data_IF_662926670281
#
_entry.id   IF_662926670281
#
_cell.length_a   1.000
_cell.length_b   1.000
_cell.length_c   1.000
_cell.angle_alpha   90.00
_cell.angle_beta   90.00
_cell.angle_gamma   90.00
#
_symmetry.space_group_name_H-M   'P 1'
#
loop_
_entity.id
_entity.type
_entity.pdbx_description
1 polymer ?
#
# COMPACT_ATOMS: atom_id res chain seq x y z
N UNK A 1 -38.14 9.82 -10.96
CA UNK A 1 -37.61 9.13 -11.20
C UNK A 1 -36.26 9.08 -10.74
N UNK A 2 -35.92 9.12 -9.53
CA UNK A 2 -35.13 9.67 -9.11
C UNK A 2 -34.44 8.27 -8.25
N UNK A 3 -32.62 8.19 -8.15
CA UNK A 3 -32.23 7.27 -7.62
C UNK A 3 -31.66 6.00 -7.74
N UNK A 4 -31.07 5.68 -8.96
CA UNK A 4 -30.23 4.76 -9.13
C UNK A 4 -29.04 4.77 -10.15
N UNK A 5 -28.13 5.92 -9.98
CA UNK A 5 -26.62 5.83 -10.08
C UNK A 5 -25.67 6.27 -9.30
N UNK A 6 -25.74 4.91 -8.16
CA UNK A 6 -24.60 5.59 -7.48
C UNK A 6 -22.43 5.82 -7.99
N UNK A 7 -22.08 6.22 -7.74
CA UNK A 7 -21.02 6.83 -8.25
C UNK A 7 -20.57 5.67 -9.08
N UNK A 8 -20.09 5.89 -10.38
CA UNK A 8 -19.68 5.38 -11.89
C UNK A 8 -18.11 4.75 -11.14
N UNK A 9 -18.15 3.54 -11.77
CA UNK A 9 -16.82 3.20 -11.66
C UNK A 9 -15.55 4.09 -11.67
N UNK A 10 -15.72 5.13 -13.09
CA UNK A 10 -14.77 6.07 -13.03
C UNK A 10 -14.76 7.28 -11.61
N UNK A 11 -15.75 8.08 -11.22
CA UNK A 11 -15.93 8.50 -9.65
C UNK A 11 -15.35 7.69 -8.80
N UNK A 12 -15.49 6.77 -8.68
CA UNK A 12 -14.34 6.13 -7.59
C UNK A 12 -13.17 5.77 -7.47
N UNK A 13 -13.18 5.59 -9.14
CA UNK A 13 -11.45 5.85 -9.37
C UNK A 13 -10.69 6.82 -9.13
N UNK A 14 -11.10 7.86 -9.69
CA UNK A 14 -10.82 9.70 -9.44
C UNK A 14 -11.25 9.47 -7.54
N UNK A 15 -11.95 9.19 -7.00
CA UNK A 15 -11.92 9.54 -5.55
C UNK A 15 -11.06 8.81 -5.02
N UNK A 16 -11.04 7.36 -5.23
CA UNK A 16 -9.31 6.28 -4.77
C UNK A 16 -7.98 7.30 -5.06
N UNK A 17 -7.81 7.62 -6.30
CA UNK A 17 -6.57 8.62 -6.63
C UNK A 17 -6.34 9.83 -5.79
N UNK A 18 -7.68 10.34 -5.89
CA UNK A 18 -7.47 11.73 -4.71
C UNK A 18 -7.26 11.27 -3.58
N UNK A 19 -7.98 10.11 -2.76
CA UNK A 19 -7.14 9.81 -1.41
C UNK A 19 -6.11 9.71 -1.22
N UNK A 20 -5.59 9.04 -2.58
CA UNK A 20 -4.09 8.45 -2.40
C UNK A 20 -3.26 9.49 -2.96
N UNK A 21 -3.56 10.41 -3.63
CA UNK A 21 -2.27 11.54 -3.73
C UNK A 21 -3.00 12.60 -2.97
N UNK A 22 -4.11 13.02 -2.38
CA UNK A 22 -4.17 14.10 -1.38
C UNK A 22 -5.02 13.97 -0.11
N UNK A 23 -4.99 12.26 0.73
CA UNK A 23 -5.49 11.83 1.94
C UNK A 23 -5.15 10.91 2.81
N UNK A 24 -6.13 10.01 3.62
CA UNK A 24 -5.73 8.86 4.32
C UNK A 24 -6.45 8.02 3.18
N UNK A 25 -5.98 6.88 3.32
CA UNK A 25 -6.14 5.21 2.54
C UNK A 25 -7.45 4.74 3.22
N UNK A 26 -8.39 5.20 3.98
CA UNK A 26 -9.29 4.77 4.84
C UNK A 26 -10.17 5.17 4.31
N UNK A 27 -10.86 3.47 4.05
CA UNK A 27 -12.81 3.86 3.76
C UNK A 27 -12.63 2.87 1.78
N UNK A 28 -11.03 2.60 1.64
CA UNK A 28 -11.28 2.43 -0.21
C UNK A 28 -11.64 0.74 0.17
N UNK A 29 -12.58 0.12 -0.62
CA UNK A 29 -12.75 -1.41 -0.80
C UNK A 29 -11.57 -2.00 -1.88
N UNK A 30 -11.60 -3.43 -1.30
CA UNK A 30 -10.71 -3.92 -2.51
C UNK A 30 -10.44 -3.79 -4.01
N UNK A 31 -11.96 -3.48 -4.23
CA UNK A 31 -12.24 -3.64 -5.73
C UNK A 31 -11.44 -1.89 -6.10
N UNK A 32 -11.77 -1.49 -5.85
CA UNK A 32 -11.50 0.26 -6.20
C UNK A 32 -10.28 0.51 -6.03
N UNK A 33 -9.14 -0.44 -5.11
CA UNK A 33 -7.98 -0.53 -5.00
C UNK A 33 -7.05 -0.98 -6.42
N UNK A 34 -7.54 -2.45 -6.48
CA UNK A 34 -7.53 -2.83 -7.52
C UNK A 34 -7.58 -2.19 -9.30
N UNK A 35 -8.68 -1.18 -9.53
CA UNK A 35 -9.05 -1.02 -10.35
C UNK A 35 -8.10 0.13 -10.78
N UNK A 36 -7.78 1.60 -9.64
CA UNK A 36 -6.66 2.29 -9.05
C UNK A 36 -5.39 1.60 -9.64
N UNK A 37 -4.85 0.81 -8.53
CA UNK A 37 -3.88 0.27 -9.06
C UNK A 37 -3.42 -1.03 -9.91
N UNK A 38 -4.47 -0.92 -10.93
CA UNK A 38 -4.06 -1.98 -12.10
C UNK A 38 -3.01 -1.50 -12.75
N UNK A 39 -2.40 -0.31 -13.22
CA UNK A 39 -1.38 -0.09 -13.92
C UNK A 39 -0.10 0.35 -12.89
N UNK A 40 -0.05 0.04 -11.86
CA UNK A 40 0.98 0.16 -11.04
C UNK A 40 1.77 -1.51 -10.51
N UNK A 41 3.30 -1.43 -10.40
CA UNK A 41 3.57 -2.51 -10.14
C UNK A 41 2.83 -2.93 -8.99
N UNK A 42 2.80 -4.09 -9.17
CA UNK A 42 2.21 -5.22 -7.81
C UNK A 42 2.79 -6.58 -7.36
N UNK A 43 3.35 -6.83 -6.05
CA UNK A 43 3.89 -8.07 -5.32
C UNK A 43 2.66 -9.22 -4.34
N UNK A 44 2.77 -10.16 -4.53
CA UNK A 44 2.37 -10.80 -3.74
C UNK A 44 2.66 -11.33 -2.17
N UNK A 45 2.66 -11.24 -1.43
CA UNK A 45 2.19 -11.98 0.00
C UNK A 45 1.58 -12.06 0.27
N UNK A 46 2.51 -13.54 0.82
CA UNK A 46 1.44 -14.67 1.83
C UNK A 46 1.32 -13.77 3.46
N UNK A 47 -0.17 -13.81 3.87
CA UNK A 47 -0.59 -13.27 5.03
C UNK A 47 -0.09 -13.84 6.47
N UNK A 48 0.42 -15.09 6.34
CA UNK A 48 1.55 -15.65 7.53
C UNK A 48 2.78 -14.64 7.70
N UNK A 49 2.84 -13.97 6.43
CA UNK A 49 4.22 -13.08 6.93
C UNK A 49 3.74 -11.86 7.52
N UNK A 50 2.66 -11.47 7.93
CA UNK A 50 1.83 -10.39 8.64
C UNK A 50 0.81 -10.75 9.84
N UNK A 51 0.93 -12.13 10.47
CA UNK A 51 0.62 -12.34 11.41
C UNK A 51 1.90 -12.94 12.41
N UNK A 52 1.12 -12.59 13.78
CA UNK A 52 1.75 -12.37 15.02
C UNK A 52 2.88 -11.36 15.06
N UNK A 53 4.13 -11.54 15.29
CA UNK A 53 4.84 -9.91 15.53
C UNK A 53 4.72 -9.27 13.95
N UNK A 54 4.22 -9.83 12.67
CA UNK A 54 4.56 -9.49 11.29
C UNK A 54 5.81 -9.39 10.72
N UNK A 55 5.54 -8.43 9.75
CA UNK A 55 7.13 -8.61 8.91
C UNK A 55 7.98 -7.04 9.22
N UNK A 56 8.93 -7.32 9.54
CA UNK A 56 10.08 -5.92 9.26
C UNK A 56 9.58 -5.08 8.55
N UNK A 57 9.78 -3.49 7.59
CA UNK A 57 9.45 -3.15 6.92
C UNK A 57 10.35 -3.32 5.99
N UNK A 58 11.61 -3.39 6.20
CA UNK A 58 13.07 -3.82 5.30
C UNK A 58 12.81 -4.76 4.32
N UNK A 59 12.22 -6.16 5.04
CA UNK A 59 12.05 -7.36 4.56
C UNK A 59 10.80 -7.34 3.86
N UNK A 60 9.72 -6.77 4.11
CA UNK A 60 8.87 -6.35 3.14
C UNK A 60 9.17 -5.85 2.28
N UNK A 61 9.55 -4.34 1.78
CA UNK A 61 10.40 -3.70 0.76
C UNK A 61 11.40 -4.36 -0.16
N UNK A 62 11.98 -5.58 0.16
CA UNK A 62 13.01 -6.42 -0.22
C UNK A 62 12.02 -7.74 -0.87
N UNK A 63 10.92 -7.93 -0.27
CA UNK A 63 10.30 -9.40 -0.52
C UNK A 63 9.18 -9.12 -1.49
N UNK A 64 8.94 -7.84 -1.49
CA UNK A 64 8.03 -7.40 -2.36
C UNK A 64 8.60 -7.15 -3.57
N UNK A 65 9.98 -6.99 -3.41
CA UNK A 65 10.74 -6.41 -5.00
C UNK A 65 10.75 -4.76 -5.04
N UNK A 66 10.19 -3.94 -4.11
CA UNK A 66 10.31 -2.85 -4.24
C UNK A 66 11.57 -1.93 -4.40
N UNK A 67 12.71 -2.57 -3.25
CA UNK A 67 13.88 -2.61 -3.29
C UNK A 67 14.73 -3.48 -3.70
N UNK A 68 15.94 -3.60 -3.90
CA UNK A 68 16.82 -4.43 -4.42
C UNK A 68 17.63 -5.30 -3.09
N UNK A 69 17.47 -4.41 -2.20
CA UNK A 69 18.53 -4.49 -0.94
C UNK A 69 17.77 -4.05 0.56
N UNK A 70 18.12 -4.86 1.50
CA UNK A 70 17.69 -4.09 3.10
C UNK A 70 18.80 -3.45 3.45
N UNK A 71 19.85 -2.77 2.33
CA UNK A 71 20.95 -1.57 2.73
C UNK A 71 20.25 -0.63 2.16
N UNK A 72 19.77 -0.70 0.74
CA UNK A 72 18.37 0.20 0.43
C UNK A 72 17.53 0.77 1.15
N UNK A 73 16.89 -0.45 1.18
CA UNK A 73 15.33 0.06 1.95
C UNK A 73 15.97 0.93 3.34
N UNK A 74 16.89 0.63 3.78
CA UNK A 74 17.30 1.43 5.38
C UNK A 74 17.06 2.98 4.66
N UNK A 75 18.48 3.31 3.80
CA UNK A 75 19.11 4.57 3.60
C UNK A 75 17.73 5.18 3.22
N UNK A 76 16.31 4.66 2.24
CA UNK A 76 15.19 5.23 2.16
C UNK A 76 14.35 5.57 2.67
N UNK A 77 14.36 4.70 4.05
CA UNK A 77 13.28 5.21 5.31
C UNK A 77 14.02 6.25 5.88
N UNK A 78 15.54 6.21 5.86
CA UNK A 78 16.07 7.42 7.03
C UNK A 78 16.35 8.43 6.50
N UNK A 79 16.35 8.27 4.40
CA UNK A 79 16.16 10.10 4.11
C UNK A 79 14.74 10.67 4.08
N UNK A 80 13.78 9.23 4.36
CA UNK A 80 12.30 9.55 4.73
C UNK A 80 11.34 9.63 2.81
N UNK A 81 12.10 8.98 2.39
CA UNK A 81 11.27 8.47 0.92
C UNK A 81 10.27 7.60 0.94
N UNK A 82 10.42 7.02 2.33
CA UNK A 82 9.48 5.44 2.31
C UNK A 82 8.06 5.48 3.17
N UNK A 83 6.53 5.40 2.36
CA UNK A 83 5.54 5.51 2.96
C UNK A 83 5.14 4.25 2.89
N UNK A 84 4.40 3.98 3.99
CA UNK A 84 3.21 2.41 3.93
C UNK A 84 1.97 2.99 4.10
N UNK A 85 0.57 2.68 2.98
CA UNK A 85 -0.43 3.52 3.27
C UNK A 85 -0.90 4.91 3.72
N UNK A 86 0.20 5.49 2.73
CA UNK A 86 0.07 7.07 3.19
C UNK A 86 1.03 7.44 4.16
N UNK A 87 1.68 6.53 5.41
CA UNK A 87 2.13 6.92 6.23
C UNK A 87 3.75 7.19 6.16
N UNK A 88 4.18 8.22 6.41
CA UNK A 88 5.75 8.14 6.10
C UNK A 88 6.26 7.23 7.56
N UNK A 89 7.19 6.46 6.79
CA UNK A 89 7.52 5.06 7.75
C UNK A 89 8.98 5.71 8.20
N UNK A 90 9.39 6.14 9.43
CA UNK A 90 10.27 6.79 9.95
C UNK A 90 11.24 5.77 10.59
N UNK A 91 10.98 4.54 10.93
CA UNK A 91 11.65 3.81 11.79
C UNK A 91 12.06 2.38 10.83
N UNK A 92 13.37 2.13 10.69
CA UNK A 92 13.52 0.87 9.95
C UNK A 92 13.45 -0.34 10.53
N UNK A 93 13.43 -0.55 11.95
CA UNK A 93 12.50 -1.20 12.82
C UNK A 93 11.15 -1.63 12.96
N UNK A 94 10.07 -1.06 12.35
CA UNK A 94 8.95 -0.57 11.93
C UNK A 94 8.55 -2.21 11.36
N UNK A 95 7.41 -2.48 12.01
CA UNK A 95 6.68 -4.09 11.76
C UNK A 95 5.43 -3.51 11.06
N UNK A 96 5.43 -4.51 9.90
CA UNK A 96 4.07 -4.16 8.94
C UNK A 96 3.08 -5.31 9.51
N UNK A 97 2.12 -5.04 10.10
CA UNK A 97 1.20 -6.46 10.64
C UNK A 97 -0.41 -6.64 9.40
N UNK A 98 -0.87 -7.43 10.15
CA UNK A 98 -2.32 -7.59 9.70
C UNK A 98 -3.52 -6.36 9.88
N UNK A 99 -2.68 -5.55 11.18
CA UNK A 99 -3.55 -4.10 10.97
C UNK A 99 -3.45 -3.05 10.01
N UNK A 100 -2.14 -2.85 9.12
CA UNK A 100 -2.08 -2.00 8.47
C UNK A 100 -2.71 -2.24 6.84
N UNK A 101 -3.34 -3.94 7.11
CA UNK A 101 -3.84 -4.34 5.74
C UNK A 101 -5.17 -3.30 5.47
N UNK A 102 -5.22 -2.82 4.29
CA UNK A 102 -6.36 -1.92 3.87
C UNK A 102 -7.43 -2.82 3.33
N UNK A 103 -8.53 -3.09 3.62
CA UNK A 103 -9.79 -3.78 3.45
C UNK A 103 -9.08 -5.56 3.78
N UNK A 104 -7.97 -5.41 4.79
CA UNK A 104 -7.77 -6.71 4.94
C UNK A 104 -6.99 -7.52 4.09
N UNK A 105 -6.55 -7.02 2.73
CA UNK A 105 -5.92 -7.58 1.77
C UNK A 105 -4.69 -6.82 1.10
N UNK A 106 -4.72 -5.64 1.30
CA UNK A 106 -3.57 -4.47 0.70
C UNK A 106 -2.70 -4.04 1.28
N UNK A 107 -1.70 -3.58 1.30
CA UNK A 107 -0.51 -2.69 1.23
C UNK A 107 0.01 -1.64 0.54
N UNK A 108 -0.53 -0.67 0.87
CA UNK A 108 0.41 0.73 -0.21
C UNK A 108 1.91 0.89 0.06
N UNK A 109 2.32 0.27 -0.64
CA UNK A 109 4.18 0.94 -0.54
C UNK A 109 4.45 2.31 -1.80
N UNK A 110 4.93 3.42 -1.13
CA UNK A 110 5.17 4.66 -1.58
C UNK A 110 6.86 5.35 -1.56
N UNK A 111 7.24 5.38 -2.53
CA UNK A 111 8.80 6.20 -2.65
C UNK A 111 8.75 7.41 -3.23
N UNK A 112 9.02 8.77 -2.55
CA UNK A 112 8.84 9.69 -3.25
C UNK A 112 7.50 10.72 -3.45
N UNK A 113 6.96 10.94 -4.87
CA UNK A 113 5.91 11.53 -4.74
C UNK A 113 5.36 10.86 -5.59
N UNK A 114 5.69 9.76 -6.71
CA UNK A 114 5.31 9.19 -7.80
C UNK A 114 5.18 7.45 -7.48
N UNK A 115 5.90 7.05 -7.08
CA UNK A 115 6.37 5.59 -7.36
C UNK A 115 5.80 4.85 -6.03
N UNK A 116 4.46 4.24 -6.80
CA UNK A 116 3.72 3.12 -5.60
C UNK A 116 4.18 2.06 -6.02
N UNK A 117 3.76 1.54 -5.58
CA UNK A 117 3.44 -0.65 -5.35
C UNK A 117 2.85 -1.19 -4.86
N UNK A 118 1.67 -2.05 -5.18
CA UNK A 118 0.92 -2.41 -4.55
C UNK A 118 1.11 -3.91 -3.97
N UNK A 119 0.96 -4.08 -2.59
CA UNK A 119 1.35 -5.44 -2.02
C UNK A 119 -0.34 -6.41 -1.70
N UNK A 120 -0.03 -7.48 -2.34
CA UNK A 120 -1.51 -7.94 -2.72
C UNK A 120 -1.13 -9.05 -1.48
N UNK A 121 -1.93 -9.29 -0.29
CA UNK A 121 -1.82 -10.27 0.72
C UNK A 121 -3.04 -11.59 0.58
N UNK A 122 -2.42 -12.54 0.05
CA UNK A 122 -3.04 -13.89 0.10
C UNK A 122 -3.15 -14.55 0.76
N UNK A 123 -4.36 -15.57 1.02
CA UNK A 123 -4.61 -16.08 1.85
C UNK A 123 -3.75 -17.46 1.63
#
# INVERSE_FOLDING_TARGET
TELVHGPTALQRAEQATQALFGGAITGLNSQDIQDVFAEVPSSELPKSALEGEGINILDLLVNTGFLKSKGEARRAITEGGINLNNQRVSEPASQATTSDLIDGHFLILRRGKKNYHLVKVNS
#
